data_IF_666791424189
#
_entry.id   IF_666791424189
#
_cell.length_a   1.000
_cell.length_b   1.000
_cell.length_c   1.000
_cell.angle_alpha   90.00
_cell.angle_beta   90.00
_cell.angle_gamma   90.00
#
_symmetry.space_group_name_H-M   'P 1'
#
loop_
_entity.id
_entity.type
_entity.pdbx_description
1 polymer ?
#
# COMPACT_ATOMS: atom_id res chain seq x y z
N UNK A 1 11.23 -26.41 4.85
CA UNK A 1 10.81 -25.11 3.54
C UNK A 1 10.40 -24.16 4.14
N UNK A 2 10.54 -22.57 3.68
CA UNK A 2 9.93 -21.68 3.75
C UNK A 2 8.54 -21.18 4.24
N UNK A 3 8.67 -20.73 5.58
CA UNK A 3 7.19 -20.06 6.50
C UNK A 3 6.76 -19.10 5.41
N UNK A 4 5.67 -19.10 4.80
CA UNK A 4 5.02 -18.88 3.66
C UNK A 4 3.66 -18.13 4.79
N UNK A 5 3.19 -16.97 3.73
CA UNK A 5 1.78 -16.36 4.15
C UNK A 5 1.56 -15.44 3.03
N UNK A 6 0.40 -15.60 2.67
CA UNK A 6 -0.48 -14.61 1.51
C UNK A 6 -0.21 -13.67 1.84
N UNK A 7 -0.77 -12.75 1.06
CA UNK A 7 -1.64 -10.74 1.33
C UNK A 7 -2.43 -11.04 0.30
N UNK A 8 -3.99 -11.24 0.25
CA UNK A 8 -5.01 -10.08 -0.87
C UNK A 8 -4.80 -8.98 -0.04
N UNK A 9 -4.38 -8.03 -1.67
CA UNK A 9 -4.49 -6.50 -1.56
C UNK A 9 -4.95 -6.05 -2.69
N UNK A 10 -6.15 -5.41 -2.53
CA UNK A 10 -7.38 -5.16 -3.64
C UNK A 10 -6.97 -6.19 -4.88
N UNK A 11 -7.60 -7.41 -4.70
CA UNK A 11 -7.36 -8.84 -4.77
C UNK A 11 -6.14 -9.07 -5.87
N UNK A 12 -5.33 -8.56 -5.60
CA UNK A 12 -3.98 -9.32 -5.13
C UNK A 12 -3.23 -10.32 -4.51
N UNK A 13 -2.74 -11.58 -5.36
CA UNK A 13 -2.02 -12.13 -4.40
C UNK A 13 -0.45 -12.12 -4.47
N UNK A 14 -0.47 -11.79 -3.24
CA UNK A 14 1.17 -11.51 -2.83
C UNK A 14 1.61 -12.26 -2.00
N UNK A 15 2.67 -13.36 -2.51
CA UNK A 15 2.86 -14.26 -1.21
C UNK A 15 4.27 -13.91 -0.86
N UNK A 16 4.52 -13.62 0.23
CA UNK A 16 5.91 -13.53 0.92
C UNK A 16 6.59 -14.95 1.58
N UNK A 17 7.19 -15.59 1.17
CA UNK A 17 8.57 -16.36 1.47
C UNK A 17 9.31 -16.39 2.80
N UNK A 18 9.51 -16.99 3.94
CA UNK A 18 10.49 -16.58 4.86
C UNK A 18 11.76 -18.18 5.01
N UNK A 19 12.52 -17.57 4.15
CA UNK A 19 13.52 -18.93 4.20
C UNK A 19 14.85 -18.55 5.61
N UNK A 20 14.70 -19.73 6.50
CA UNK A 20 15.15 -19.80 7.77
C UNK A 20 17.22 -20.05 7.38
N UNK A 21 17.80 -19.66 7.85
CA UNK A 21 18.88 -19.70 8.44
C UNK A 21 19.51 -21.26 8.38
N UNK A 22 20.02 -22.09 7.76
CA UNK A 22 20.89 -23.33 7.85
C UNK A 22 21.90 -23.55 9.01
N UNK A 23 22.51 -22.63 9.22
CA UNK A 23 23.59 -22.95 10.01
C UNK A 23 23.56 -22.00 11.22
N UNK A 24 21.99 -22.46 12.05
CA UNK A 24 21.55 -21.11 12.93
C UNK A 24 21.77 -22.35 14.02
N UNK A 25 22.27 -22.24 15.47
CA UNK A 25 22.67 -23.05 16.79
C UNK A 25 21.38 -23.45 16.66
N UNK A 26 21.32 -24.49 17.69
CA UNK A 26 19.76 -25.64 17.99
C UNK A 26 19.01 -24.19 18.74
N UNK A 27 19.45 -23.06 18.87
CA UNK A 27 18.52 -21.70 19.68
C UNK A 27 17.75 -21.67 18.90
N UNK A 28 17.90 -21.12 17.71
CA UNK A 28 17.41 -20.67 16.74
C UNK A 28 16.73 -21.36 15.77
N UNK A 29 16.64 -22.93 15.87
CA UNK A 29 15.68 -23.97 15.61
C UNK A 29 14.39 -24.26 16.57
N UNK A 30 14.45 -23.70 17.59
CA UNK A 30 13.72 -24.08 18.11
C UNK A 30 13.04 -22.85 18.40
N UNK A 31 11.67 -22.82 17.04
CA UNK A 31 10.25 -22.50 17.05
C UNK A 31 9.85 -20.85 17.57
N UNK A 32 11.13 -19.98 16.97
CA UNK A 32 10.58 -18.42 16.96
C UNK A 32 10.52 -17.98 15.35
N UNK A 33 9.75 -17.19 15.00
CA UNK A 33 9.86 -16.44 14.23
C UNK A 33 10.51 -15.59 14.57
N UNK A 34 11.32 -14.62 13.23
CA UNK A 34 12.11 -13.69 13.41
C UNK A 34 10.78 -12.58 13.67
N UNK A 35 11.53 -11.21 14.57
CA UNK A 35 10.64 -10.14 15.08
C UNK A 35 10.30 -9.68 14.09
N UNK A 36 10.83 -9.53 13.08
CA UNK A 36 10.37 -8.79 11.49
C UNK A 36 9.51 -9.81 10.72
N UNK A 37 9.37 -10.90 10.77
CA UNK A 37 7.99 -11.74 10.62
C UNK A 37 6.89 -11.58 11.32
N UNK A 38 6.82 -11.48 12.50
CA UNK A 38 6.03 -11.14 13.40
C UNK A 38 5.19 -9.66 13.44
N UNK A 39 5.84 -9.05 13.45
CA UNK A 39 5.36 -7.60 12.99
C UNK A 39 4.63 -7.19 11.79
N UNK A 40 5.41 -8.30 10.46
CA UNK A 40 4.56 -8.10 9.32
C UNK A 40 3.04 -8.85 9.65
N UNK A 41 3.26 -10.24 10.38
CA UNK A 41 1.97 -10.79 10.47
C UNK A 41 0.75 -9.89 11.36
N UNK A 42 1.33 -8.97 12.28
CA UNK A 42 0.49 -8.36 13.21
C UNK A 42 0.30 -7.20 12.59
N UNK A 43 0.90 -6.27 11.76
CA UNK A 43 0.64 -5.51 10.93
C UNK A 43 -0.52 -5.37 9.44
N UNK A 44 0.06 -6.26 8.89
CA UNK A 44 -0.81 -7.33 7.57
C UNK A 44 -1.85 -8.23 7.90
N UNK A 45 -2.15 -7.96 9.42
CA UNK A 45 -3.50 -9.27 9.69
C UNK A 45 -4.90 -9.27 8.91
N UNK A 46 -4.98 -8.20 8.68
CA UNK A 46 -6.34 -7.86 7.79
C UNK A 46 -6.79 -8.33 6.32
N UNK A 47 -5.02 -8.22 5.90
CA UNK A 47 -4.88 -8.60 4.63
C UNK A 47 -4.05 -9.97 4.17
N UNK A 48 -3.95 -10.82 5.19
CA UNK A 48 -3.80 -11.86 4.78
C UNK A 48 -5.02 -12.85 4.44
N UNK A 49 -4.69 -13.72 3.62
CA UNK A 49 -5.44 -14.55 3.07
C UNK A 49 -6.20 -15.48 3.49
N UNK A 50 -7.04 -16.15 4.12
CA UNK A 50 -7.89 -17.02 5.05
C UNK A 50 -7.96 -18.53 3.78
N UNK A 51 -7.50 -18.26 2.81
CA UNK A 51 -7.88 -19.56 1.54
C UNK A 51 -6.54 -19.51 0.93
N UNK A 52 -6.40 -20.40 0.14
CA UNK A 52 -5.09 -20.84 -0.68
C UNK A 52 -5.94 -20.12 -2.05
N UNK A 53 -5.57 -18.99 -2.68
CA UNK A 53 -5.75 -18.34 -4.24
C UNK A 53 -5.46 -19.56 -5.29
N UNK A 54 -5.98 -19.47 -5.92
CA UNK A 54 -5.68 -19.84 -7.64
C UNK A 54 -4.33 -19.29 -8.33
N UNK A 55 -4.24 -18.25 -7.93
CA UNK A 55 -2.80 -17.56 -8.51
C UNK A 55 -2.46 -16.49 -7.35
N UNK A 56 -0.79 -16.62 -7.72
CA UNK A 56 -0.20 -15.51 -7.09
C UNK A 56 0.76 -14.75 -8.19
N UNK A 57 0.17 -13.27 -7.72
CA UNK A 57 0.96 -12.21 -8.61
C UNK A 57 2.08 -11.70 -8.18
N UNK A 58 2.03 -11.83 -7.32
CA UNK A 58 3.78 -11.77 -6.54
C UNK A 58 4.79 -11.99 -5.77
N UNK A 59 5.87 -12.59 -6.06
CA UNK A 59 6.44 -13.19 -4.26
C UNK A 59 7.57 -12.21 -4.56
N UNK A 60 7.73 -12.26 -2.49
CA UNK A 60 8.76 -11.63 -1.61
C UNK A 60 9.50 -12.54 -1.23
N UNK A 61 10.40 -12.66 -1.10
CA UNK A 61 11.94 -13.86 -0.85
C UNK A 61 12.24 -13.15 0.12
N UNK A 62 11.96 -13.54 2.09
CA UNK A 62 13.17 -12.86 2.80
C UNK A 62 14.22 -13.83 2.89
N UNK A 63 15.13 -13.81 2.65
CA UNK A 63 16.55 -14.63 2.75
C UNK A 63 17.22 -14.32 4.54
N UNK A 64 17.57 -15.03 5.60
CA UNK A 64 17.77 -14.80 6.24
C UNK A 64 19.65 -14.61 5.60
N UNK A 65 19.67 -13.40 5.47
CA UNK A 65 21.73 -13.38 5.36
C UNK A 65 21.82 -11.94 5.93
N UNK A 66 23.52 -11.49 6.20
CA UNK A 66 23.56 -10.34 6.40
C UNK A 66 23.81 -9.48 5.19
N UNK A 67 23.32 -8.14 5.26
CA UNK A 67 23.57 -7.10 4.56
C UNK A 67 24.39 -7.19 3.60
N UNK A 68 24.34 -7.24 2.04
CA UNK A 68 25.60 -6.72 1.69
C UNK A 68 25.94 -5.36 1.24
N UNK A 69 27.19 -5.29 1.26
CA UNK A 69 27.83 -4.13 1.00
C UNK A 69 28.38 -3.93 -0.27
N UNK A 70 28.16 -2.96 -1.13
CA UNK A 70 29.04 -2.50 -2.04
C UNK A 70 29.29 -1.40 -2.23
N UNK A 71 30.69 -1.37 -2.76
CA UNK A 71 31.78 -0.23 -2.47
C UNK A 71 31.72 0.07 -3.74
N UNK A 72 31.52 1.18 -3.57
CA UNK A 72 31.83 2.23 -5.37
C UNK A 72 33.01 3.56 -5.04
N UNK A 73 34.44 3.51 -6.03
CA UNK A 73 34.53 4.25 -5.38
C UNK A 73 34.37 5.43 -7.24
N UNK A 74 34.12 6.49 -7.21
CA UNK A 74 33.53 7.60 -8.21
C UNK A 74 34.24 9.31 -7.53
N UNK A 75 35.16 9.77 -8.71
CA UNK A 75 36.07 10.88 -8.34
C UNK A 75 36.76 11.02 -7.18
N UNK A 76 37.16 9.91 -6.75
CA UNK A 76 38.38 9.89 -5.55
C UNK A 76 37.36 9.62 -4.21
N UNK A 77 36.19 9.22 -4.04
CA UNK A 77 35.39 9.36 -2.80
C UNK A 77 35.43 7.62 -2.53
N UNK A 78 35.07 7.31 -2.03
CA UNK A 78 34.43 5.56 -1.59
C UNK A 78 33.25 5.56 -1.12
N UNK A 79 32.31 5.14 -1.43
CA UNK A 79 30.86 5.46 -1.43
C UNK A 79 30.11 3.51 -1.48
N UNK A 80 30.11 4.19 0.02
CA UNK A 80 29.30 2.32 0.10
C UNK A 80 27.73 2.43 0.45
N UNK A 81 27.49 1.11 -0.33
CA UNK A 81 26.15 1.22 -0.80
C UNK A 81 25.38 -0.20 0.05
N UNK A 82 24.50 0.05 0.85
CA UNK A 82 23.49 -1.40 1.19
C UNK A 82 22.82 -1.86 0.10
N UNK A 83 23.31 -3.16 -0.45
CA UNK A 83 22.33 -3.64 -1.22
C UNK A 83 20.68 -3.74 -0.41
N UNK A 84 19.96 -3.62 -0.89
CA UNK A 84 18.26 -3.89 -0.41
C UNK A 84 17.67 -4.75 -0.93
N UNK A 85 17.65 -5.01 -1.94
CA UNK A 85 16.80 -6.01 -2.86
C UNK A 85 17.38 -6.16 -4.14
N UNK A 86 16.58 -7.18 -4.71
CA UNK A 86 17.00 -7.80 -6.33
C UNK A 86 15.39 -7.87 -6.66
N UNK A 87 15.15 -7.37 -7.65
CA UNK A 87 13.96 -7.44 -8.55
C UNK A 87 14.07 -8.15 -9.92
N UNK A 88 13.23 -9.46 -10.06
CA UNK A 88 13.00 -10.05 -11.34
C UNK A 88 11.57 -9.35 -11.76
N UNK A 89 10.93 -9.72 -13.05
CA UNK A 89 9.74 -9.58 -13.23
C UNK A 89 8.38 -9.86 -12.18
N UNK A 90 8.60 -10.92 -11.54
CA UNK A 90 7.39 -11.46 -11.05
C UNK A 90 8.04 -11.38 -9.34
N UNK A 91 8.91 -11.37 -9.11
CA UNK A 91 9.56 -11.38 -7.60
C UNK A 91 10.53 -10.74 -7.21
N UNK A 92 10.97 -10.28 -6.17
CA UNK A 92 12.02 -9.44 -5.71
C UNK A 92 13.03 -10.61 -4.07
N UNK A 93 14.14 -10.41 -4.48
CA UNK A 93 14.63 -11.20 -3.12
C UNK A 93 15.49 -10.13 -2.18
N UNK A 94 15.04 -10.02 -1.02
CA UNK A 94 15.62 -9.43 0.08
C UNK A 94 15.69 -10.16 1.61
N UNK A 95 15.79 -8.90 2.32
CA UNK A 95 16.36 -9.60 3.31
C UNK A 95 15.47 -9.67 4.87
N UNK A 96 15.42 -10.54 5.71
CA UNK A 96 14.49 -10.77 6.83
C UNK A 96 15.48 -9.52 8.13
N UNK A 97 16.60 -8.99 7.84
CA UNK A 97 16.55 -7.82 8.55
C UNK A 97 15.91 -6.25 8.60
N UNK A 98 15.20 -5.86 7.15
CA UNK A 98 14.57 -4.92 6.73
C UNK A 98 13.88 -4.17 8.23
N UNK A 99 13.49 -3.18 7.97
CA UNK A 99 12.92 -2.01 8.71
C UNK A 99 11.20 -2.13 8.34
N UNK A 100 10.27 -2.29 8.83
CA UNK A 100 8.64 -2.24 8.54
C UNK A 100 8.95 -1.34 7.61
N UNK A 101 9.26 -0.17 7.60
CA UNK A 101 8.76 1.20 6.71
C UNK A 101 9.93 0.48 5.40
N UNK A 102 10.83 0.36 5.56
CA UNK A 102 11.58 -0.45 4.15
C UNK A 102 10.52 -1.50 3.56
N UNK A 103 10.30 -2.70 4.08
CA UNK A 103 9.15 -3.54 3.68
C UNK A 103 8.05 -2.88 3.17
N UNK A 104 7.52 -2.11 4.20
CA UNK A 104 6.33 -1.56 3.52
C UNK A 104 6.51 -0.36 1.92
N UNK A 105 7.67 0.05 1.84
CA UNK A 105 8.00 0.77 0.82
C UNK A 105 8.24 -0.38 -0.11
N UNK A 106 8.70 -1.43 0.16
CA UNK A 106 8.81 -2.62 -1.10
C UNK A 106 7.49 -3.10 -1.49
N UNK A 107 6.62 -2.91 -0.86
CA UNK A 107 5.39 -3.37 -0.51
C UNK A 107 4.25 -2.28 -1.87
N UNK A 108 4.76 -0.82 -1.58
CA UNK A 108 4.05 0.20 -2.05
C UNK A 108 4.17 -0.12 -3.49
N UNK A 109 5.77 -0.14 -3.68
CA UNK A 109 6.15 -0.47 -5.47
C UNK A 109 5.71 -1.59 -6.20
N UNK A 110 5.33 -2.42 -5.06
CA UNK A 110 5.22 -3.80 -5.79
C UNK A 110 3.77 -3.50 -6.36
N UNK A 111 2.97 -3.12 -5.72
CA UNK A 111 1.13 -2.76 -5.26
C UNK A 111 1.03 -1.85 -6.23
N UNK A 112 1.94 -0.84 -6.75
CA UNK A 112 1.82 0.24 -7.96
C UNK A 112 2.10 -0.59 -9.25
N UNK A 113 3.19 -1.57 -9.21
CA UNK A 113 3.37 -1.98 -10.43
C UNK A 113 2.40 -3.17 -11.08
N UNK A 114 1.48 -3.73 -10.12
CA UNK A 114 0.39 -4.49 -10.03
C UNK A 114 -1.07 -4.16 -10.81
N UNK A 115 -1.04 -3.25 -9.68
CA UNK A 115 -2.25 -1.45 -10.47
C UNK A 115 -1.88 -1.47 -11.67
N UNK A 116 -0.67 -0.86 -12.02
CA UNK A 116 -0.30 -0.29 -13.33
C UNK A 116 -0.74 -1.36 -14.39
N UNK A 117 -0.56 -2.22 -14.27
CA UNK A 117 -1.00 -3.27 -14.89
C UNK A 117 -2.58 -3.80 -15.50
N UNK A 118 -3.14 -3.54 -14.08
CA UNK A 118 -4.51 -3.31 -14.24
C UNK A 118 -5.42 -2.98 -13.94
N UNK A 119 -4.94 -1.47 -14.48
CA UNK A 119 -6.25 -0.95 -14.26
C UNK A 119 -6.63 0.11 -13.25
N UNK A 120 -5.40 0.15 -12.53
CA UNK A 120 -5.35 0.56 -11.07
C UNK A 120 -4.56 1.75 -10.93
N UNK A 121 -4.58 2.12 -9.69
CA UNK A 121 -3.26 3.09 -8.77
C UNK A 121 -4.01 3.57 -7.37
N UNK A 122 -2.83 4.41 -6.71
CA UNK A 122 -2.93 4.63 -5.30
C UNK A 122 -3.25 5.96 -5.48
N UNK A 123 -4.24 6.19 -4.45
CA UNK A 123 -4.67 7.71 -4.86
C UNK A 123 -4.30 8.32 -3.21
N UNK A 124 -3.84 9.63 -3.13
CA UNK A 124 -4.14 10.29 -2.15
C UNK A 124 -5.30 11.41 -1.75
N UNK A 125 -5.86 10.20 -0.58
CA UNK A 125 -7.21 10.66 -0.22
C UNK A 125 -7.52 10.12 0.83
N UNK A 126 -9.08 11.19 1.61
CA UNK A 126 -9.67 10.15 2.66
C UNK A 126 -11.04 10.16 2.11
N UNK A 127 -12.09 9.29 2.81
CA UNK A 127 -12.91 8.20 2.30
C UNK A 127 -13.83 8.01 3.31
N UNK A 128 -15.01 7.74 3.08
CA UNK A 128 -16.06 7.61 4.08
C UNK A 128 -17.19 6.31 3.63
N UNK A 129 -17.80 5.46 3.84
CA UNK A 129 -18.63 4.43 3.53
C UNK A 129 -20.04 5.23 3.61
N UNK A 130 -20.65 5.42 2.72
CA UNK A 130 -22.10 6.34 2.38
C UNK A 130 -22.73 5.02 1.80
N UNK A 131 -23.94 4.14 2.28
CA UNK A 131 -24.75 3.00 2.63
C UNK A 131 -23.66 2.12 1.64
N UNK A 132 -23.55 1.58 0.49
CA UNK A 132 -23.20 0.18 0.10
C UNK A 132 -21.69 0.95 -0.74
N UNK A 133 -21.63 2.16 -0.86
CA UNK A 133 -21.04 2.81 -1.82
C UNK A 133 -19.42 3.51 -1.05
N UNK A 134 -18.70 4.31 -1.74
CA UNK A 134 -18.00 5.00 -1.16
C UNK A 134 -18.02 6.56 -1.51
N UNK A 135 -17.58 7.14 -0.50
CA UNK A 135 -17.69 8.38 -1.03
C UNK A 135 -16.02 8.99 -0.90
N UNK A 136 -15.22 9.70 -1.65
CA UNK A 136 -13.63 9.87 -1.75
C UNK A 136 -13.49 10.99 -1.64
N UNK A 137 -12.74 11.67 -0.70
CA UNK A 137 -12.12 13.33 -0.54
C UNK A 137 -10.75 13.76 -1.06
N UNK A 138 -10.23 13.92 -1.86
CA UNK A 138 -8.82 14.20 -2.43
C UNK A 138 -8.54 15.60 -3.09
N UNK A 139 -7.57 16.30 -3.00
CA UNK A 139 -6.89 17.32 -3.47
C UNK A 139 -5.89 17.89 -2.45
N UNK A 140 -4.67 19.15 -2.65
CA UNK A 140 -3.91 19.41 -2.38
C UNK A 140 -3.64 18.95 -0.83
N UNK A 141 -2.58 19.08 0.05
CA UNK A 141 -2.33 19.02 1.20
C UNK A 141 -2.48 20.71 2.00
N UNK A 142 -3.36 19.99 3.09
CA UNK A 142 -4.47 20.87 3.39
C UNK A 142 -5.68 21.53 2.88
N UNK A 143 -6.32 20.66 2.12
CA UNK A 143 -7.70 21.02 1.60
C UNK A 143 -8.49 20.62 2.37
N UNK A 144 -8.18 19.66 3.69
CA UNK A 144 -9.21 19.39 4.43
C UNK A 144 -10.13 18.15 3.94
N UNK A 145 -9.29 17.10 3.68
CA UNK A 145 -9.55 15.79 2.97
C UNK A 145 -10.20 15.20 4.13
N UNK A 146 -8.77 15.04 5.36
CA UNK A 146 -9.18 14.32 6.39
C UNK A 146 -10.29 15.01 7.78
N UNK A 147 -10.45 16.68 7.21
CA UNK A 147 -11.54 17.17 8.20
C UNK A 147 -12.39 16.82 7.45
N UNK A 148 -13.33 16.46 6.62
CA UNK A 148 -14.43 16.24 5.75
C UNK A 148 -14.77 14.52 6.37
N UNK A 149 -14.16 13.56 6.48
CA UNK A 149 -13.84 12.17 7.05
C UNK A 149 -13.84 12.41 8.70
N UNK A 150 -13.55 13.12 9.12
CA UNK A 150 -13.87 13.44 10.13
C UNK A 150 -15.09 13.75 11.11
N UNK A 151 -15.56 15.00 10.06
CA UNK A 151 -16.92 15.20 10.47
C UNK A 151 -17.90 14.22 10.34
N UNK A 152 -17.76 13.57 8.83
CA UNK A 152 -19.18 12.82 8.41
C UNK A 152 -18.59 11.67 8.97
N UNK A 153 -17.81 10.66 9.50
CA UNK A 153 -17.72 9.81 10.85
C UNK A 153 -18.67 9.54 11.89
N UNK A 154 -19.53 10.63 12.11
CA UNK A 154 -20.27 10.42 13.26
C UNK A 154 -21.58 9.78 12.55
N UNK A 155 -21.74 10.07 11.10
CA UNK A 155 -23.03 8.98 10.56
C UNK A 155 -22.35 7.87 9.61
N UNK A 156 -21.34 8.09 9.02
CA UNK A 156 -20.76 7.22 8.06
C UNK A 156 -19.26 6.89 8.70
N UNK A 157 -18.92 5.79 8.47
CA UNK A 157 -18.11 4.73 9.26
C UNK A 157 -16.39 5.55 8.37
N UNK A 158 -15.64 5.92 8.27
CA UNK A 158 -14.17 6.28 8.06
C UNK A 158 -13.58 5.04 7.13
N UNK A 159 -13.15 5.05 6.02
CA UNK A 159 -12.65 4.15 5.16
C UNK A 159 -11.08 4.16 4.89
N UNK A 160 -10.85 4.98 4.71
CA UNK A 160 -9.14 5.33 4.69
C UNK A 160 -8.64 7.15 5.10
N UNK A 161 -7.70 7.44 5.59
CA UNK A 161 -7.27 8.72 5.50
C UNK A 161 -5.68 8.98 5.14
N UNK A 162 -5.32 8.79 4.07
CA UNK A 162 -4.12 9.24 3.11
C UNK A 162 -4.33 8.47 2.17
N UNK A 163 -4.34 6.91 2.32
CA UNK A 163 -3.78 6.59 0.80
C UNK A 163 -5.21 5.36 0.50
N UNK A 164 -5.23 5.40 -0.93
CA UNK A 164 -6.51 4.52 -1.26
C UNK A 164 -6.32 3.86 -2.51
N UNK A 165 -6.47 3.13 -2.21
CA UNK A 165 -6.20 2.11 -3.54
C UNK A 165 -7.39 1.94 -4.48
N UNK A 166 -7.58 2.65 -6.12
CA UNK A 166 -8.58 2.30 -6.65
C UNK A 166 -8.39 1.01 -7.85
N UNK A 167 -9.24 0.84 -8.59
CA UNK A 167 -9.15 -0.10 -9.47
C UNK A 167 -10.51 -0.19 -10.61
N UNK A 168 -9.95 -0.41 -12.20
CA UNK A 168 -11.22 -0.25 -12.53
C UNK A 168 -11.36 -2.14 -12.78
N UNK A 169 -12.67 -2.52 -12.38
CA UNK A 169 -13.27 -3.68 -12.32
C UNK A 169 -14.29 -3.93 -13.36
N UNK A 170 -14.15 -4.38 -14.64
CA UNK A 170 -15.32 -4.82 -15.51
C UNK A 170 -15.52 -3.33 -16.02
N UNK A 171 -16.81 -3.16 -15.78
CA UNK A 171 -17.25 -1.24 -16.41
C UNK A 171 -17.23 -0.68 -14.89
N UNK A 172 -16.69 -0.38 -13.72
CA UNK A 172 -16.79 -0.08 -12.41
C UNK A 172 -15.48 -0.08 -11.77
N UNK A 173 -15.61 1.42 -11.30
CA UNK A 173 -14.05 1.84 -10.19
C UNK A 173 -14.70 1.07 -8.57
N UNK A 174 -13.86 0.30 -8.15
CA UNK A 174 -13.76 -0.19 -6.62
C UNK A 174 -12.27 0.62 -5.83
N UNK A 175 -13.08 0.56 -4.67
CA UNK A 175 -11.68 1.00 -3.67
C UNK A 175 -11.58 0.20 -2.63
N UNK A 176 -9.93 0.26 -2.70
CA UNK A 176 -10.00 -0.69 -1.27
C UNK A 176 -9.07 -0.06 -0.52
N UNK A 177 -8.95 -0.66 0.90
CA UNK A 177 -7.80 0.08 1.58
C UNK A 177 -6.43 -0.29 1.28
N UNK A 178 -5.62 0.87 1.48
CA UNK A 178 -4.08 0.39 1.37
C UNK A 178 -3.49 -0.39 2.74
N UNK A 179 -2.41 -0.95 2.55
CA UNK A 179 -1.66 -1.55 3.64
C UNK A 179 -1.03 -0.53 4.66
N UNK A 180 -0.84 0.37 3.77
CA UNK A 180 -0.23 1.40 4.25
C UNK A 180 -0.51 2.41 5.94
N UNK A 181 -0.03 2.84 6.87
CA UNK A 181 -0.68 3.09 8.32
C UNK A 181 -1.46 4.59 7.73
N UNK A 182 -2.42 4.57 8.37
CA UNK A 182 -3.57 5.83 8.52
C UNK A 182 -2.79 6.88 9.12
N UNK A 183 -3.48 7.79 8.64
CA UNK A 183 -3.22 9.03 9.74
C UNK A 183 -4.54 9.18 10.88
N UNK A 184 -5.32 8.78 10.65
CA UNK A 184 -6.91 7.95 11.60
C UNK A 184 -6.53 7.07 12.06
N UNK A 185 -6.17 6.69 13.44
CA UNK A 185 -6.04 5.37 13.90
C UNK A 185 -7.84 4.44 14.06
N UNK A 186 -8.52 5.24 14.13
CA UNK A 186 -9.80 4.92 14.17
C UNK A 186 -10.27 3.93 12.85
N UNK A 187 -9.60 3.59 12.02
CA UNK A 187 -10.22 2.67 10.51
C UNK A 187 -9.62 1.42 10.55
N UNK A 188 -10.16 0.78 10.98
CA UNK A 188 -10.72 -1.02 10.89
C UNK A 188 -9.82 -1.25 9.34
N UNK A 189 -8.46 -1.94 9.48
CA UNK A 189 -8.14 -2.09 8.17
C UNK A 189 -8.69 -3.32 7.42
N UNK A 190 -8.44 -3.86 6.36
CA UNK A 190 -9.99 -4.80 5.82
C UNK A 190 -9.41 -4.75 4.18
N UNK A 191 -9.35 -5.83 3.75
CA UNK A 191 -9.47 -6.01 1.73
C UNK A 191 -10.71 -5.95 1.36
N UNK A 192 -11.60 -5.52 1.62
CA UNK A 192 -12.53 -5.50 1.65
C UNK A 192 -12.66 -4.34 -0.05
N UNK A 193 -13.69 -4.37 -0.71
CA UNK A 193 -13.95 -4.10 -1.91
C UNK A 193 -15.21 -3.34 -1.84
N UNK A 194 -15.17 -2.10 -2.26
CA UNK A 194 -16.20 -1.24 -1.95
C UNK A 194 -16.70 -0.28 -3.53
N UNK A 195 -17.57 -0.09 -4.28
CA UNK A 195 -17.82 0.59 -5.45
C UNK A 195 -17.84 2.11 -4.81
N UNK A 196 -17.09 3.12 -6.03
CA UNK A 196 -16.87 4.63 -5.72
C UNK A 196 -18.07 4.84 -5.96
N UNK A 197 -19.27 6.25 -5.79
CA UNK A 197 -20.14 6.49 -5.57
C UNK A 197 -19.47 7.76 -6.37
N UNK A 198 -18.53 8.93 -5.44
CA UNK A 198 -18.11 10.63 -5.73
C UNK A 198 -17.15 10.32 -5.62
N UNK A 199 -16.33 11.20 -6.21
CA UNK A 199 -14.81 11.45 -6.04
C UNK A 199 -15.53 13.20 -6.08
N UNK A 200 -14.70 13.51 -4.54
CA UNK A 200 -15.02 15.09 -4.24
C UNK A 200 -13.56 15.90 -4.42
N UNK A 201 -13.03 17.11 -5.19
CA UNK A 201 -12.18 17.48 -4.85
C UNK A 201 -12.17 18.83 -4.18
N UNK A 202 -11.21 18.83 -3.14
CA UNK A 202 -11.54 19.42 -2.08
C UNK A 202 -10.79 20.63 -2.32
N UNK A 203 -10.85 22.06 -2.36
CA UNK A 203 -9.94 23.25 -1.99
C UNK A 203 -10.92 24.28 -0.96
N UNK A 204 -9.77 24.79 -0.01
CA UNK A 204 -10.30 25.97 0.79
C UNK A 204 -11.36 27.21 0.04
N UNK A 205 -12.38 27.53 0.75
CA UNK A 205 -12.84 28.68 -0.04
C UNK A 205 -12.94 29.59 1.17
N UNK A 206 -12.76 31.31 0.66
CA UNK A 206 -12.88 31.85 1.48
C UNK A 206 -14.18 32.51 2.28
N UNK A 207 -15.14 32.16 1.88
CA UNK A 207 -16.58 32.71 2.32
C UNK A 207 -17.78 31.40 2.72
N UNK A 208 -17.76 30.71 1.31
CA UNK A 208 -19.00 29.71 1.71
C UNK A 208 -18.43 28.43 0.77
N UNK A 209 -19.04 27.41 1.61
CA UNK A 209 -19.04 25.91 1.32
C UNK A 209 -19.82 25.87 -0.12
N UNK A 210 -19.27 25.24 -1.40
CA UNK A 210 -20.56 24.78 -2.57
C UNK A 210 -19.98 23.75 -2.57
N UNK A 211 -20.43 22.79 -3.36
CA UNK A 211 -20.54 21.69 -4.57
C UNK A 211 -20.94 21.54 -5.60
N UNK A 212 -19.38 21.86 -6.65
CA UNK A 212 -20.02 22.24 -8.03
C UNK A 212 -19.84 20.68 -9.03
N UNK A 213 -20.31 20.04 -9.60
CA UNK A 213 -20.27 19.46 -11.04
C UNK A 213 -19.20 19.30 -11.46
N UNK A 214 -17.92 19.14 -11.22
CA UNK A 214 -17.13 19.25 -12.50
C UNK A 214 -17.20 19.10 -13.81
N UNK A 215 -16.99 19.62 -14.57
CA UNK A 215 -17.12 18.99 -16.32
C UNK A 215 -15.61 18.42 -16.79
N UNK A 216 -15.82 17.21 -17.55
CA UNK A 216 -14.94 16.54 -17.87
C UNK A 216 -13.74 17.14 -18.76
N UNK A 217 -12.78 17.87 -18.35
CA UNK A 217 -11.84 18.63 -18.82
C UNK A 217 -9.72 18.04 -18.55
N UNK A 218 -9.60 18.59 -19.55
CA UNK A 218 -8.22 18.52 -19.28
C UNK A 218 -7.80 18.62 -17.84
N UNK A 219 -8.24 19.74 -16.96
CA UNK A 219 -7.59 20.23 -16.29
C UNK A 219 -8.19 19.17 -14.97
N UNK A 220 -9.54 18.97 -15.04
CA UNK A 220 -9.69 17.36 -14.32
C UNK A 220 -8.70 16.58 -13.86
N UNK A 221 -8.12 15.86 -15.20
CA UNK A 221 -7.16 15.16 -15.32
C UNK A 221 -6.20 15.20 -14.69
N UNK A 222 -5.23 16.13 -14.80
CA UNK A 222 -3.94 17.04 -14.04
C UNK A 222 -4.43 17.03 -12.52
N UNK A 223 -5.46 17.30 -12.42
CA UNK A 223 -5.98 17.76 -10.49
C UNK A 223 -5.70 15.89 -10.19
N UNK A 224 -6.34 15.20 -11.06
CA UNK A 224 -6.09 13.75 -10.40
C UNK A 224 -5.05 13.62 -10.50
N UNK A 225 -3.99 13.48 -11.51
CA UNK A 225 -2.75 12.83 -11.72
C UNK A 225 -2.14 13.54 -10.36
N UNK A 226 -2.36 14.56 -10.37
CA UNK A 226 -1.68 15.09 -8.79
C UNK A 226 -1.67 14.34 -7.75
N UNK A 227 -3.06 13.74 -6.93
CA UNK A 227 -2.77 12.56 -6.01
C UNK A 227 -2.73 11.46 -6.63
N UNK A 228 -2.22 11.09 -7.80
CA UNK A 228 -1.48 9.35 -7.90
C UNK A 228 -0.50 9.79 -7.07
N UNK A 229 -0.14 8.76 -6.32
CA UNK A 229 1.23 8.29 -6.21
C UNK A 229 2.03 7.70 -7.61
N UNK A 230 3.18 8.25 -7.92
CA UNK A 230 3.59 7.77 -8.84
C UNK A 230 4.89 7.50 -8.72
N UNK A 231 6.01 7.27 -8.94
CA UNK A 231 7.11 7.16 -8.61
C UNK A 231 7.71 8.46 -9.62
N UNK A 232 8.65 9.51 -8.88
CA UNK A 232 9.16 10.30 -9.64
C UNK A 232 10.24 9.42 -10.44
N UNK A 233 10.34 9.71 -12.08
CA UNK A 233 11.20 9.42 -12.36
C UNK A 233 12.31 9.92 -12.67
#
# INVERSE_FOLDING_TARGET
MPNSIILDIADFHIRLNFYLNTESTQIEKKGGLSKFHEAIMLLLKNFISETIPSRIDYYINFHYSQPRLVQRHYNGEEIYFLHFYTKKRNYINTYQHLSISQFLYLLIKILQLLLARHDGFILHASAVQYKDKLLVFTGNSGSGKSTAMKLLKVKHPPFADDTLIIRMIGRSYYAFQSPMLEKYNGIKKSSQKIKIENIFFLSKADKETEIRRMKKNSKLINLFLRQVFLDER
#
